data_IF_637712348370
#
_entry.id   IF_637712348370
#
_cell.length_a   1.000
_cell.length_b   1.000
_cell.length_c   1.000
_cell.angle_alpha   90.00
_cell.angle_beta   90.00
_cell.angle_gamma   90.00
#
_symmetry.space_group_name_H-M   'P 1'
#
loop_
_entity.id
_entity.type
_entity.pdbx_description
1 polymer ?
#
# COMPACT_ATOMS: atom_id res chain seq x y z
N UNK A 1 30.19 -9.44 25.80
CA UNK A 1 30.72 -8.67 24.84
C UNK A 1 29.50 -8.50 23.70
N UNK A 2 28.71 -7.33 23.58
CA UNK A 2 27.73 -7.66 22.38
C UNK A 2 28.82 -6.84 21.36
N UNK A 3 29.33 -7.63 20.39
CA UNK A 3 29.75 -7.30 19.03
C UNK A 3 28.54 -6.46 18.58
N UNK A 4 28.94 -4.66 18.72
CA UNK A 4 28.31 -4.18 17.79
C UNK A 4 28.69 -4.20 16.36
N UNK A 5 28.23 -5.29 15.80
CA UNK A 5 28.79 -5.24 14.08
C UNK A 5 28.46 -3.62 13.62
N UNK A 6 29.55 -2.35 13.75
CA UNK A 6 29.89 -1.59 12.85
C UNK A 6 29.94 -1.87 11.56
N UNK A 7 28.71 -2.52 10.75
CA UNK A 7 29.58 -2.52 9.61
C UNK A 7 28.98 -1.09 8.60
N UNK A 8 30.65 -0.53 8.94
CA UNK A 8 30.76 0.55 7.88
C UNK A 8 30.68 0.14 6.94
N UNK A 9 29.52 0.14 6.47
CA UNK A 9 28.86 0.47 5.02
C UNK A 9 29.15 1.56 4.16
N UNK A 10 30.17 1.56 3.33
CA UNK A 10 30.56 2.70 2.34
C UNK A 10 29.83 2.65 1.71
N UNK A 11 29.16 4.04 1.51
CA UNK A 11 28.08 4.21 -0.09
C UNK A 11 28.69 3.58 -0.96
N UNK A 12 27.98 2.56 -1.93
CA UNK A 12 28.58 2.48 -3.28
C UNK A 12 29.14 3.36 -4.04
N UNK A 13 30.02 3.37 -4.91
CA UNK A 13 30.51 4.63 -5.14
C UNK A 13 30.16 5.33 -6.33
N UNK A 14 28.76 5.06 -6.93
CA UNK A 14 27.95 5.84 -7.54
C UNK A 14 26.90 6.39 -6.61
N UNK A 15 26.86 6.58 -5.82
CA UNK A 15 25.43 6.73 -5.16
C UNK A 15 26.07 7.98 -3.61
N UNK A 16 25.37 9.20 -4.15
CA UNK A 16 25.97 10.36 -2.92
C UNK A 16 26.12 10.17 -1.81
N UNK A 17 27.00 10.60 -0.69
CA UNK A 17 26.80 9.88 0.72
C UNK A 17 25.66 10.28 1.75
N UNK A 18 24.98 11.75 1.01
CA UNK A 18 23.51 12.06 1.24
C UNK A 18 22.10 11.27 1.08
N UNK A 19 22.32 11.03 -0.37
CA UNK A 19 21.24 9.87 -0.59
C UNK A 19 21.33 9.24 0.13
N UNK A 20 22.45 8.23 0.25
CA UNK A 20 23.25 6.81 0.97
C UNK A 20 22.31 7.01 2.34
N UNK A 21 22.68 7.83 3.08
CA UNK A 21 22.58 8.04 4.57
C UNK A 21 20.53 8.34 4.75
N UNK A 22 20.29 9.07 3.91
CA UNK A 22 18.74 8.85 3.90
C UNK A 22 18.14 8.11 3.54
N UNK A 23 18.88 6.73 2.82
CA UNK A 23 18.26 5.66 2.34
C UNK A 23 18.38 4.55 3.58
N UNK A 24 19.42 4.97 4.32
CA UNK A 24 19.22 4.08 5.47
C UNK A 24 18.47 4.44 6.81
N UNK A 25 18.25 5.82 6.75
CA UNK A 25 17.70 6.44 7.74
C UNK A 25 16.26 6.10 8.06
N UNK A 26 15.93 6.40 6.24
CA UNK A 26 14.65 5.51 5.74
C UNK A 26 14.13 4.19 6.43
N UNK A 27 14.64 3.29 5.65
CA UNK A 27 14.57 1.77 5.90
C UNK A 27 14.73 1.47 7.30
N UNK A 28 15.11 2.31 8.70
CA UNK A 28 15.74 2.07 9.73
C UNK A 28 14.32 2.84 10.47
N UNK A 29 13.82 4.29 9.74
CA UNK A 29 12.77 4.41 10.95
C UNK A 29 11.30 3.33 9.96
N UNK A 30 11.63 3.11 8.72
CA UNK A 30 10.40 2.46 8.37
C UNK A 30 10.20 0.63 9.23
N UNK A 31 11.47 0.13 8.99
CA UNK A 31 11.43 -0.69 9.81
C UNK A 31 11.09 -1.25 11.64
N UNK A 32 11.66 0.04 12.49
CA UNK A 32 11.41 0.45 13.71
C UNK A 32 9.77 0.73 14.33
N UNK A 33 9.04 1.42 13.29
CA UNK A 33 7.73 1.94 13.43
C UNK A 33 6.95 1.03 12.51
N UNK A 34 7.30 -0.43 12.47
CA UNK A 34 6.17 -0.94 11.27
C UNK A 34 5.24 -1.02 11.81
N UNK A 35 3.94 -1.27 12.52
CA UNK A 35 2.74 -1.09 12.74
C UNK A 35 1.89 0.43 12.86
N UNK A 36 3.01 1.14 13.06
CA UNK A 36 1.99 2.92 12.73
C UNK A 36 2.23 3.21 11.01
N UNK A 37 3.41 2.67 10.59
CA UNK A 37 3.31 2.83 9.22
C UNK A 37 2.03 2.21 8.63
N UNK A 38 2.17 1.05 8.88
CA UNK A 38 1.20 0.19 8.08
C UNK A 38 -0.37 0.43 8.15
N UNK A 39 -0.63 0.98 9.74
CA UNK A 39 -1.83 1.67 10.41
C UNK A 39 -1.87 2.89 8.94
N UNK A 40 -1.22 3.58 9.44
CA UNK A 40 -1.53 4.68 8.29
C UNK A 40 -1.56 4.95 7.29
N UNK A 41 -0.55 3.68 6.44
CA UNK A 41 -0.98 3.18 5.16
C UNK A 41 -2.30 2.73 4.84
N UNK A 42 -2.68 2.06 5.65
CA UNK A 42 -4.01 1.24 5.38
C UNK A 42 -5.31 2.81 5.08
N UNK A 43 -5.02 3.34 6.28
CA UNK A 43 -5.94 4.26 6.05
C UNK A 43 -5.77 5.40 5.16
N UNK A 44 -4.77 5.51 4.35
CA UNK A 44 -5.03 6.43 3.19
C UNK A 44 -5.19 5.63 1.93
N UNK A 45 -5.12 4.36 1.81
CA UNK A 45 -5.87 3.54 0.88
C UNK A 45 -7.52 3.78 0.97
N UNK A 46 -7.89 3.60 2.02
CA UNK A 46 -9.06 3.50 2.59
C UNK A 46 -10.18 4.52 2.30
N UNK A 47 -8.82 6.08 3.05
CA UNK A 47 -9.61 7.17 2.78
C UNK A 47 -9.68 7.49 1.24
N UNK A 48 -8.44 7.40 0.30
CA UNK A 48 -8.58 7.71 -0.87
C UNK A 48 -9.65 7.01 -1.77
N UNK A 49 -9.82 5.51 -1.50
CA UNK A 49 -10.73 4.66 -2.28
C UNK A 49 -12.39 4.65 -1.41
N UNK A 50 -12.43 5.53 -0.05
CA UNK A 50 -13.79 4.94 0.28
C UNK A 50 -15.23 5.27 -0.49
N UNK A 51 -14.97 5.67 -1.66
CA UNK A 51 -16.64 6.08 -2.32
C UNK A 51 -16.48 4.78 -3.84
N UNK A 52 -15.26 4.06 -4.02
CA UNK A 52 -14.93 3.49 -4.97
C UNK A 52 -15.98 2.05 -4.87
N UNK A 53 -16.96 1.57 -5.78
CA UNK A 53 -17.68 0.32 -6.39
C UNK A 53 -17.36 -0.95 -5.17
N UNK A 54 -15.96 -0.99 -5.29
CA UNK A 54 -15.38 -2.15 -4.31
C UNK A 54 -15.75 -2.20 -2.59
N UNK A 55 -15.56 -0.95 -2.22
CA UNK A 55 -15.00 -0.40 -0.82
C UNK A 55 -16.59 -0.48 -0.38
N UNK A 56 -17.71 0.21 -1.24
CA UNK A 56 -19.22 0.48 -0.81
C UNK A 56 -19.95 -1.28 -0.95
N UNK A 57 -19.34 -2.29 -2.02
CA UNK A 57 -20.13 -3.32 -1.93
C UNK A 57 -19.73 -4.15 -0.41
N UNK A 58 -18.79 -3.99 -0.06
CA UNK A 58 -18.82 -4.11 1.39
C UNK A 58 -19.51 -3.25 2.60
N UNK A 59 -19.54 -1.76 2.39
CA UNK A 59 -20.10 -1.33 3.70
C UNK A 59 -18.94 -0.39 5.02
N UNK A 60 -18.00 -0.73 4.18
CA UNK A 60 -16.81 0.30 5.04
C UNK A 60 -17.12 1.58 5.21
N UNK A 61 -18.49 2.47 4.71
CA UNK A 61 -19.12 3.67 4.92
C UNK A 61 -18.31 4.94 5.01
N UNK A 62 -16.59 4.90 4.47
CA UNK A 62 -15.96 5.86 4.66
C UNK A 62 -14.69 5.46 6.04
N UNK A 63 -15.38 4.41 6.68
CA UNK A 63 -14.78 3.88 7.96
C UNK A 63 -13.10 3.61 7.38
N UNK A 64 -11.91 3.92 7.95
CA UNK A 64 -10.23 4.03 7.70
C UNK A 64 -9.25 3.39 8.36
N UNK A 65 -10.37 2.47 9.66
CA UNK A 65 -9.57 1.72 10.51
C UNK A 65 -10.14 0.60 10.53
N UNK A 66 -8.42 -0.41 10.92
CA UNK A 66 -8.23 -1.99 10.85
C UNK A 66 -9.20 -2.83 11.10
N UNK A 67 -10.22 -2.02 11.91
CA UNK A 67 -10.96 -3.14 12.92
C UNK A 67 -11.91 -3.24 11.70
N UNK A 68 -12.75 -2.24 11.34
CA UNK A 68 -13.71 -2.15 10.20
C UNK A 68 -13.04 -2.85 9.47
N UNK A 69 -12.24 -2.53 8.73
CA UNK A 69 -11.58 -3.19 7.34
C UNK A 69 -11.55 -4.83 7.88
N UNK A 70 -11.04 -5.34 8.69
CA UNK A 70 -11.02 -6.81 8.72
C UNK A 70 -12.13 -7.40 9.13
N UNK A 71 -13.17 -6.61 9.59
CA UNK A 71 -14.31 -7.15 9.99
C UNK A 71 -15.68 -7.15 8.79
N UNK A 72 -15.17 -6.27 7.60
CA UNK A 72 -16.31 -6.00 6.00
C UNK A 72 -15.14 -6.38 5.38
N UNK A 73 -14.24 -6.42 4.81
CA UNK A 73 -13.58 -7.10 3.68
C UNK A 73 -13.06 -8.43 3.56
N UNK A 74 -12.94 -8.78 3.05
CA UNK A 74 -12.84 -10.60 2.72
C UNK A 74 -11.73 -10.76 2.49
N UNK A 75 -10.83 -12.13 2.72
CA UNK A 75 -9.85 -11.87 1.76
C UNK A 75 -10.47 -12.73 0.31
N UNK A 76 -9.80 -12.62 -0.56
CA UNK A 76 -10.32 -12.60 -1.88
C UNK A 76 -8.74 -12.88 -2.90
N UNK A 77 -9.84 -14.22 -3.51
CA UNK A 77 -8.14 -14.42 -4.95
C UNK A 77 -8.71 -13.43 -5.98
N UNK A 78 -8.13 -13.77 -6.98
CA UNK A 78 -8.04 -13.08 -8.91
C UNK A 78 -9.28 -13.44 -8.99
N UNK A 79 -9.91 -14.32 -9.23
CA UNK A 79 -10.96 -14.74 -9.82
C UNK A 79 -12.61 -14.14 -9.37
N UNK A 80 -11.97 -13.87 -7.84
CA UNK A 80 -13.25 -12.74 -7.03
C UNK A 80 -13.39 -11.19 -7.74
N UNK A 81 -12.13 -11.06 -8.36
CA UNK A 81 -12.15 -9.82 -8.84
C UNK A 81 -11.78 -9.87 -10.04
N UNK A 82 -11.99 -10.89 -10.71
CA UNK A 82 -12.26 -10.84 -12.35
C UNK A 82 -13.44 -9.91 -13.34
N UNK A 83 -14.35 -10.29 -12.77
CA UNK A 83 -15.74 -9.47 -13.18
C UNK A 83 -15.68 -7.86 -13.36
N UNK A 84 -14.60 -7.30 -11.80
CA UNK A 84 -14.33 -6.05 -11.82
C UNK A 84 -13.46 -5.91 -12.83
N UNK A 85 -12.09 -6.49 -13.03
CA UNK A 85 -11.01 -6.18 -13.97
C UNK A 85 -11.32 -6.20 -15.30
N UNK A 86 -12.20 -7.23 -15.67
CA UNK A 86 -12.72 -6.97 -16.63
C UNK A 86 -13.53 -6.28 -17.37
N UNK A 87 -14.35 -5.20 -16.32
CA UNK A 87 -15.18 -4.67 -16.54
C UNK A 87 -14.34 -3.14 -17.19
N UNK A 88 -13.12 -3.09 -15.98
CA UNK A 88 -12.14 -2.26 -16.87
C UNK A 88 -11.42 -1.79 -17.84
N UNK A 89 -10.81 -3.46 -18.09
CA UNK A 89 -10.34 -3.71 -19.20
C UNK A 89 -11.61 -3.21 -20.71
N UNK A 90 -12.70 -3.75 -20.62
CA UNK A 90 -13.37 -3.18 -21.62
C UNK A 90 -14.02 -1.49 -21.49
N UNK A 91 -13.21 -0.85 -21.06
CA UNK A 91 -12.68 0.82 -20.97
C UNK A 91 -14.25 1.62 -19.85
N UNK A 92 -14.43 0.44 -18.67
CA UNK A 92 -15.59 1.00 -17.81
C UNK A 92 -13.95 1.89 -16.67
N UNK A 93 -14.55 3.50 -16.83
CA UNK A 93 -13.54 4.55 -16.40
C UNK A 93 -14.01 4.76 -14.94
N UNK A 94 -14.98 4.03 -14.33
CA UNK A 94 -16.05 4.39 -12.82
C UNK A 94 -14.87 3.89 -12.01
N UNK A 95 -15.23 4.25 -11.07
CA UNK A 95 -14.12 4.26 -9.74
C UNK A 95 -14.50 2.75 -9.40
N UNK A 96 -13.88 1.51 -10.21
CA UNK A 96 -14.23 0.61 -9.37
C UNK A 96 -13.77 -0.27 -8.51
N UNK A 97 -12.22 -0.12 -8.98
CA UNK A 97 -11.23 -0.82 -7.13
C UNK A 97 -10.46 0.19 -6.68
N UNK A 98 -10.27 1.27 -7.74
CA UNK A 98 -9.76 2.50 -7.76
C UNK A 98 -10.25 3.81 -7.62
N UNK A 99 -9.93 4.92 -7.14
CA UNK A 99 -10.73 6.15 -7.02
C UNK A 99 -9.65 6.86 -8.15
N UNK A 100 -8.46 6.60 -8.38
CA UNK A 100 -7.45 7.22 -9.86
C UNK A 100 -7.29 6.16 -10.70
N UNK A 101 -7.90 7.29 -11.78
CA UNK A 101 -7.57 5.59 -13.43
C UNK A 101 -6.24 4.73 -13.26
N UNK A 102 -6.96 3.30 -13.58
CA UNK A 102 -6.23 2.87 -13.96
C UNK A 102 -5.61 2.69 -15.07
N UNK A 103 -3.74 3.28 -15.37
CA UNK A 103 -3.35 3.53 -16.04
C UNK A 103 -2.96 2.21 -17.11
N UNK A 104 -2.48 1.04 -16.76
CA UNK A 104 -2.16 -0.06 -16.97
C UNK A 104 -2.04 -1.04 -16.52
N UNK A 105 -2.53 -2.57 -17.29
CA UNK A 105 -2.70 -3.99 -16.20
C UNK A 105 -1.42 -4.59 -16.55
N UNK A 106 -0.14 -4.49 -15.40
CA UNK A 106 0.55 -5.53 -15.34
C UNK A 106 1.01 -7.08 -15.64
N UNK A 107 1.12 -7.66 -16.61
CA UNK A 107 0.87 -9.04 -16.60
C UNK A 107 2.46 -9.60 -16.34
#
# INVERSE_FOLDING_TARGET
MAVESEILLEPPSSIDENTFNKTLEFIEEMTKNTDSVQERVLAEILAQNAETEYLKRFGLNGSIDRESFKSKVPVVTYDDLLPDIQRIANGDLSPILCSHPISEFLT
#
